data_IF_651870996092
#
_entry.id   IF_651870996092
#
_cell.length_a   1.000
_cell.length_b   1.000
_cell.length_c   1.000
_cell.angle_alpha   90.00
_cell.angle_beta   90.00
_cell.angle_gamma   90.00
#
_symmetry.space_group_name_H-M   'P 1'
#
loop_
_entity.id
_entity.type
_entity.pdbx_description
1 polymer ?
#
# COMPACT_ATOMS: atom_id res chain seq x y z
N UNK A 1 -10.66 -56.45 -3.45
CA UNK A 1 -9.88 -55.60 -2.54
C UNK A 1 -9.77 -54.46 -3.06
N UNK A 2 -10.36 -53.19 -2.26
CA UNK A 2 -10.44 -51.85 -2.12
C UNK A 2 -9.20 -51.18 -1.73
N UNK A 3 -8.32 -51.02 -2.74
CA UNK A 3 -7.20 -49.85 -2.60
C UNK A 3 -7.39 -49.04 -2.23
N UNK A 4 -7.91 -48.42 -1.24
CA UNK A 4 -8.54 -47.12 -0.50
C UNK A 4 -6.91 -46.32 -0.52
N UNK A 5 -6.34 -45.48 -1.21
CA UNK A 5 -4.89 -44.85 -1.81
C UNK A 5 -5.22 -43.59 -0.53
N UNK A 6 -5.17 -43.87 1.14
CA UNK A 6 -5.35 -42.86 1.73
C UNK A 6 -4.79 -41.79 1.08
N UNK A 7 -5.47 -40.94 1.25
CA UNK A 7 -5.22 -39.12 0.54
C UNK A 7 -3.69 -38.94 0.85
N UNK A 8 -2.85 -38.60 0.27
CA UNK A 8 -1.08 -37.99 0.88
C UNK A 8 -1.77 -36.80 1.35
N UNK A 9 -1.56 -36.39 2.77
CA UNK A 9 -1.68 -35.27 3.46
C UNK A 9 -0.72 -34.54 2.76
N UNK A 10 -1.19 -33.26 1.70
CA UNK A 10 -0.09 -32.51 1.44
C UNK A 10 0.69 -31.48 2.72
N UNK A 11 1.89 -31.28 2.02
CA UNK A 11 3.16 -30.76 2.82
C UNK A 11 2.03 -29.42 3.53
N UNK A 12 1.51 -28.53 2.86
CA UNK A 12 0.56 -27.44 3.16
C UNK A 12 -0.29 -27.83 4.51
N UNK A 13 -1.29 -29.43 4.52
CA UNK A 13 -2.26 -29.65 5.01
C UNK A 13 -1.39 -29.61 6.23
N UNK A 14 -0.37 -30.47 6.00
CA UNK A 14 0.71 -30.69 7.67
C UNK A 14 0.97 -29.93 8.74
N UNK A 15 1.07 -28.66 7.31
CA UNK A 15 1.86 -27.15 8.13
C UNK A 15 0.74 -26.79 9.09
N UNK A 16 -0.14 -26.63 8.03
CA UNK A 16 -1.83 -26.00 8.86
C UNK A 16 -1.78 -26.48 9.66
N UNK A 17 -1.83 -28.29 10.08
CA UNK A 17 -2.29 -28.64 11.26
C UNK A 17 -1.25 -28.21 12.33
N UNK A 18 0.09 -28.13 12.31
CA UNK A 18 0.96 -28.22 13.32
C UNK A 18 0.69 -26.50 13.73
N UNK A 19 0.26 -25.56 12.73
CA UNK A 19 -0.47 -24.31 12.98
C UNK A 19 -0.99 -23.90 14.10
N UNK A 20 -1.79 -24.88 13.40
CA UNK A 20 -3.25 -24.63 14.56
C UNK A 20 -3.04 -25.12 16.09
N UNK A 21 -2.22 -25.57 15.97
CA UNK A 21 -2.07 -26.39 17.62
C UNK A 21 -1.09 -24.80 18.57
N UNK A 22 0.18 -23.89 17.48
CA UNK A 22 1.05 -23.31 18.30
C UNK A 22 0.39 -21.95 17.65
N UNK A 23 -0.29 -21.42 16.98
CA UNK A 23 -0.43 -20.27 16.63
C UNK A 23 -1.98 -19.91 16.38
N UNK A 24 -2.38 -18.79 16.97
CA UNK A 24 -4.13 -18.73 17.46
C UNK A 24 -5.24 -19.12 16.21
N UNK A 25 -5.66 -19.56 15.55
CA UNK A 25 -6.23 -19.81 14.40
C UNK A 25 -5.41 -20.41 13.04
N UNK A 26 -4.32 -20.72 13.41
CA UNK A 26 -3.08 -21.83 12.92
C UNK A 26 -2.67 -20.08 12.00
N UNK A 27 -3.30 -19.15 11.57
CA UNK A 27 -2.43 -17.76 11.31
C UNK A 27 -3.09 -16.52 11.44
N UNK A 28 -2.62 -15.17 11.45
CA UNK A 28 -3.05 -14.10 11.57
C UNK A 28 -3.00 -12.92 10.48
N UNK A 29 -3.90 -12.03 11.02
CA UNK A 29 -3.38 -10.96 9.88
C UNK A 29 -4.30 -11.44 8.21
N UNK A 30 -4.09 -10.14 7.31
CA UNK A 30 -4.13 -10.29 6.17
C UNK A 30 -3.62 -11.38 4.89
N UNK A 31 -2.56 -11.97 5.37
CA UNK A 31 -2.20 -13.37 4.81
C UNK A 31 -2.66 -14.70 5.37
N UNK A 32 -3.64 -14.72 6.04
CA UNK A 32 -4.68 -15.81 6.52
C UNK A 32 -4.95 -16.79 5.33
N UNK A 33 -5.20 -17.50 4.77
CA UNK A 33 -5.83 -18.07 3.47
C UNK A 33 -7.10 -18.61 3.68
N UNK A 34 -7.52 -18.97 5.09
CA UNK A 34 -8.46 -19.46 5.13
C UNK A 34 -10.25 -18.66 5.08
N UNK A 35 -9.77 -17.19 4.20
CA UNK A 35 -10.97 -16.50 3.33
C UNK A 35 -10.60 -16.55 2.38
N UNK A 36 -9.96 -17.20 1.46
CA UNK A 36 -9.71 -17.22 -0.16
C UNK A 36 -10.23 -18.75 -0.39
N UNK A 37 -10.20 -18.88 -1.90
CA UNK A 37 -10.87 -20.44 -2.08
C UNK A 37 -10.63 -21.60 -1.95
N UNK A 38 -11.03 -22.65 -1.98
CA UNK A 38 -10.54 -23.94 -1.38
C UNK A 38 -9.68 -23.83 -2.24
N UNK A 39 -7.97 -24.37 -1.86
CA UNK A 39 -7.07 -25.07 -3.03
C UNK A 39 -5.96 -23.62 -2.93
N UNK A 40 -6.13 -22.83 -2.22
CA UNK A 40 -5.24 -21.40 -1.90
C UNK A 40 -4.06 -22.20 -1.12
N UNK A 41 -2.80 -22.03 -1.42
CA UNK A 41 -1.76 -22.19 -0.52
C UNK A 41 -1.26 -21.57 0.55
N UNK A 42 -1.27 -21.27 1.66
CA UNK A 42 -0.86 -21.19 2.95
C UNK A 42 0.21 -20.35 3.04
N UNK A 43 1.15 -21.84 2.82
CA UNK A 43 2.76 -21.81 2.96
C UNK A 43 3.28 -21.30 1.63
N UNK A 44 4.34 -20.65 1.55
CA UNK A 44 5.37 -21.00 0.28
C UNK A 44 6.69 -21.13 0.49
N UNK A 45 7.48 -21.87 -0.01
CA UNK A 45 8.84 -22.52 -0.15
C UNK A 45 9.77 -21.65 -1.21
N UNK A 46 9.11 -20.97 -1.97
CA UNK A 46 10.45 -19.84 -2.34
C UNK A 46 9.73 -18.81 -3.52
N UNK A 47 10.40 -18.06 -4.05
CA UNK A 47 9.81 -17.17 -5.14
C UNK A 47 11.10 -16.56 -6.00
N UNK A 48 10.93 -16.67 -6.92
CA UNK A 48 11.85 -15.71 -7.88
C UNK A 48 11.59 -15.16 -8.94
N UNK A 49 11.60 -13.85 -9.77
CA UNK A 49 11.04 -13.10 -10.39
C UNK A 49 9.97 -12.67 -10.30
N UNK A 50 8.72 -13.18 -11.11
CA UNK A 50 7.57 -12.58 -11.02
C UNK A 50 6.82 -14.22 -10.78
N UNK A 51 7.13 -15.33 -10.11
CA UNK A 51 6.97 -16.29 -9.24
C UNK A 51 7.11 -16.90 -7.99
N UNK A 52 5.92 -17.63 -7.80
CA UNK A 52 6.25 -18.05 -6.54
C UNK A 52 5.98 -19.65 -6.42
N UNK A 53 6.57 -20.52 -5.23
CA UNK A 53 6.09 -21.91 -5.27
C UNK A 53 5.67 -22.04 -3.92
N UNK A 54 4.57 -23.05 -3.94
CA UNK A 54 4.20 -23.43 -2.75
C UNK A 54 4.97 -24.44 -1.97
N UNK A 55 4.78 -24.99 -0.95
CA UNK A 55 5.62 -25.98 0.21
C UNK A 55 5.20 -27.66 -0.58
N UNK A 56 4.31 -27.39 -1.42
CA UNK A 56 4.07 -28.92 -2.15
C UNK A 56 4.51 -28.90 -3.76
N UNK A 57 5.21 -27.74 -3.85
CA UNK A 57 5.99 -28.00 -5.32
C UNK A 57 4.99 -27.42 -6.29
N UNK A 58 3.67 -26.68 -6.01
CA UNK A 58 2.97 -25.85 -7.15
C UNK A 58 3.78 -24.72 -7.42
N UNK A 59 3.85 -24.11 -8.79
CA UNK A 59 4.44 -22.55 -9.24
C UNK A 59 3.82 -21.65 -10.12
N UNK A 60 3.28 -20.73 -9.21
CA UNK A 60 2.59 -19.79 -9.42
C UNK A 60 2.83 -18.77 -10.18
N UNK A 61 2.58 -17.67 -11.11
CA UNK A 61 3.10 -16.49 -11.45
C UNK A 61 2.01 -15.72 -10.60
N UNK A 62 3.17 -14.88 -9.81
CA UNK A 62 2.61 -14.07 -8.70
C UNK A 62 1.99 -12.35 -9.23
N UNK A 63 0.25 -12.76 -9.03
CA UNK A 63 0.07 -11.26 -8.93
C UNK A 63 -0.15 -10.46 -7.65
N UNK A 64 0.24 -11.20 -6.65
CA UNK A 64 0.02 -10.44 -5.31
C UNK A 64 0.71 -9.77 -4.82
N UNK A 65 2.22 -10.34 -5.49
CA UNK A 65 3.52 -9.69 -5.07
C UNK A 65 3.80 -9.49 -3.74
N UNK A 66 3.62 -10.63 -3.32
CA UNK A 66 3.73 -10.43 -1.63
C UNK A 66 2.68 -9.67 -0.49
N UNK A 67 1.55 -9.10 -1.35
CA UNK A 67 0.61 -8.00 -0.72
C UNK A 67 0.65 -6.83 -0.97
N UNK A 68 1.76 -6.33 -2.46
CA UNK A 68 2.72 -5.32 -2.66
C UNK A 68 4.20 -5.22 -2.42
N UNK A 69 4.70 -5.68 -1.53
CA UNK A 69 5.97 -5.47 -1.31
C UNK A 69 7.51 -5.60 -2.38
N UNK A 70 6.63 -6.94 -3.31
CA UNK A 70 7.57 -7.56 -4.26
C UNK A 70 7.13 -6.63 -6.07
N UNK A 71 8.07 -5.21 -6.37
CA UNK A 71 7.90 -4.60 -6.86
C UNK A 71 9.10 -4.85 -8.29
N UNK A 72 9.95 -5.18 -8.01
CA UNK A 72 11.40 -5.34 -8.86
C UNK A 72 11.41 -6.79 -9.56
N UNK A 73 10.53 -7.82 -9.08
CA UNK A 73 10.65 -9.22 -9.09
C UNK A 73 11.03 -10.03 -7.66
N UNK A 74 10.58 -11.32 -7.33
CA UNK A 74 11.58 -11.78 -6.38
C UNK A 74 13.13 -12.22 -5.96
N UNK A 75 14.07 -12.26 -5.41
CA UNK A 75 15.17 -12.20 -5.50
C UNK A 75 15.74 -11.80 -6.21
N UNK A 76 15.81 -10.27 -6.17
CA UNK A 76 16.20 -9.47 -7.18
C UNK A 76 17.90 -9.14 -7.07
N UNK A 77 18.68 -9.59 -8.13
CA UNK A 77 19.77 -9.56 -7.49
C UNK A 77 20.73 -8.53 -7.34
N UNK A 78 19.76 -7.24 -7.58
CA UNK A 78 20.36 -6.23 -7.26
C UNK A 78 20.21 -5.61 -6.10
N UNK A 79 19.33 -6.11 -5.40
CA UNK A 79 18.45 -5.41 -4.52
C UNK A 79 19.04 -6.43 -3.17
N UNK A 80 19.01 -7.73 -3.30
CA UNK A 80 19.81 -8.72 -2.59
C UNK A 80 21.34 -8.62 -2.23
N UNK A 81 21.89 -8.46 -3.15
CA UNK A 81 23.72 -7.71 -3.40
C UNK A 81 23.55 -6.48 -2.38
N UNK A 82 22.72 -5.36 -2.32
CA UNK A 82 23.07 -4.84 -1.61
C UNK A 82 22.53 -4.73 -0.15
N UNK A 83 21.97 -5.92 0.29
CA UNK A 83 21.24 -6.03 1.46
C UNK A 83 22.37 -6.67 1.78
N UNK A 84 22.64 -8.04 1.67
CA UNK A 84 23.65 -8.77 1.78
C UNK A 84 25.14 -8.64 2.31
N UNK A 85 25.46 -7.32 1.15
CA UNK A 85 26.33 -6.24 1.41
C UNK A 85 26.94 -5.73 2.75
N UNK A 86 25.45 -5.18 3.18
CA UNK A 86 25.31 -4.61 4.44
C UNK A 86 25.34 -5.66 5.57
N UNK A 87 24.69 -6.66 5.68
CA UNK A 87 24.96 -7.61 6.41
C UNK A 87 26.32 -8.33 6.91
N UNK A 88 26.67 -8.47 5.74
CA UNK A 88 28.37 -8.97 5.95
C UNK A 88 28.99 -7.86 7.32
N UNK A 89 28.64 -6.63 7.46
CA UNK A 89 29.16 -5.57 7.90
C UNK A 89 28.35 -5.85 9.17
N UNK A 90 27.42 -5.91 9.18
CA UNK A 90 25.98 -5.95 10.69
C UNK A 90 25.05 -4.85 10.26
N UNK A 91 23.83 -5.10 10.68
CA UNK A 91 22.68 -4.54 9.86
C UNK A 91 22.12 -3.94 11.39
N UNK A 92 21.53 -4.32 12.55
CA UNK A 92 21.27 -3.70 14.02
C UNK A 92 22.70 -3.48 14.69
N UNK A 93 23.02 -2.56 14.48
CA UNK A 93 23.83 -1.74 15.41
C UNK A 93 23.77 -0.76 16.50
N UNK A 94 24.89 0.21 17.15
CA UNK A 94 24.50 1.06 18.18
C UNK A 94 24.09 2.58 17.94
N UNK A 95 23.73 2.39 16.09
CA UNK A 95 23.74 3.59 15.33
C UNK A 95 23.17 3.23 14.34
N UNK A 96 22.84 4.04 13.40
CA UNK A 96 22.73 4.04 11.81
C UNK A 96 23.60 4.04 11.12
N UNK A 97 23.36 2.80 9.66
CA UNK A 97 24.72 2.66 8.78
C UNK A 97 24.41 3.97 8.02
N UNK A 98 25.32 4.49 7.07
CA UNK A 98 25.67 5.62 6.49
C UNK A 98 24.60 5.47 5.24
N UNK A 99 23.37 4.44 4.73
CA UNK A 99 22.59 3.90 4.53
C UNK A 99 21.28 4.87 4.56
N UNK A 100 21.09 5.57 5.99
CA UNK A 100 19.89 6.25 6.51
C UNK A 100 20.19 7.81 6.03
N UNK A 101 21.19 7.98 5.50
CA UNK A 101 21.38 9.07 5.19
C UNK A 101 21.56 9.07 3.24
N UNK A 102 21.84 8.35 2.73
CA UNK A 102 21.50 8.18 1.54
C UNK A 102 20.26 7.60 0.91
N UNK A 103 19.64 7.18 1.96
CA UNK A 103 18.18 6.98 1.68
C UNK A 103 17.36 7.96 1.85
N UNK A 104 17.87 8.95 3.27
CA UNK A 104 16.78 10.20 2.94
C UNK A 104 17.08 11.33 1.89
N UNK A 105 18.13 11.45 1.50
CA UNK A 105 18.63 12.69 0.51
C UNK A 105 17.98 11.62 -0.80
N UNK A 106 17.98 10.31 -1.25
CA UNK A 106 17.24 9.92 -2.40
C UNK A 106 15.97 9.87 -2.33
N UNK A 107 15.33 10.18 -0.82
CA UNK A 107 13.77 10.46 -0.94
C UNK A 107 13.59 11.90 -1.43
N UNK A 108 13.97 12.54 -1.20
CA UNK A 108 13.94 14.40 -0.55
C UNK A 108 14.03 14.45 -2.22
N UNK A 109 15.26 13.50 -2.75
CA UNK A 109 15.39 14.25 -4.17
C UNK A 109 14.55 13.59 -5.41
N UNK A 110 13.70 12.67 -5.06
CA UNK A 110 12.84 11.74 -5.68
C UNK A 110 11.87 12.33 -5.48
N UNK A 111 11.10 12.46 -4.27
CA UNK A 111 9.39 13.04 -3.26
C UNK A 111 9.30 14.53 -3.68
N UNK A 112 8.68 15.39 -4.37
CA UNK A 112 8.66 16.79 -4.46
C UNK A 112 8.36 17.51 -3.42
N UNK A 113 7.62 17.19 -2.55
CA UNK A 113 7.38 17.83 -0.80
C UNK A 113 8.24 17.71 -0.11
N UNK A 114 8.65 17.00 -0.02
CA UNK A 114 9.83 15.95 0.84
C UNK A 114 10.65 16.85 0.83
N UNK A 115 11.01 17.63 2.12
CA UNK A 115 12.02 18.27 2.87
C UNK A 115 13.18 17.27 3.70
N UNK A 116 12.95 16.71 4.34
CA UNK A 116 12.68 15.34 5.26
C UNK A 116 12.32 13.92 5.28
N UNK A 117 12.98 13.03 5.40
CA UNK A 117 12.53 11.60 5.94
C UNK A 117 13.11 10.98 7.18
N UNK A 118 12.09 10.18 7.83
CA UNK A 118 12.11 9.62 8.99
C UNK A 118 11.73 7.70 8.22
N UNK A 119 12.22 6.92 8.58
CA UNK A 119 12.14 5.66 8.74
C UNK A 119 11.78 5.02 9.87
N UNK A 120 11.23 3.68 9.30
CA UNK A 120 9.87 3.00 10.07
C UNK A 120 10.21 1.17 9.81
N UNK A 121 8.85 0.56 10.71
CA UNK A 121 9.46 -0.77 9.88
C UNK A 121 7.73 -1.21 8.97
N UNK A 122 6.76 -0.36 9.56
CA UNK A 122 5.51 -0.93 9.44
C UNK A 122 5.18 0.21 8.56
N UNK A 123 3.79 0.29 7.63
CA UNK A 123 3.03 1.27 7.05
C UNK A 123 2.30 1.77 8.13
N UNK A 124 2.02 1.22 9.37
CA UNK A 124 1.15 1.56 10.81
C UNK A 124 2.08 2.46 11.50
N UNK A 125 3.15 2.61 11.79
CA UNK A 125 3.89 3.17 12.18
C UNK A 125 3.90 4.36 11.60
N UNK A 126 4.41 4.58 10.01
CA UNK A 126 4.17 5.40 9.36
C UNK A 126 2.98 6.49 9.62
N UNK A 127 1.82 6.14 8.81
CA UNK A 127 0.70 6.46 9.18
C UNK A 127 0.44 7.31 10.82
N UNK A 128 0.63 6.61 12.24
CA UNK A 128 0.64 6.72 13.02
C UNK A 128 1.47 8.02 13.51
N UNK A 129 2.81 8.03 12.82
CA UNK A 129 3.72 9.33 12.43
C UNK A 129 3.49 10.40 12.17
N UNK A 130 3.07 10.27 10.62
CA UNK A 130 2.00 11.36 10.47
C UNK A 130 1.41 12.14 11.57
N UNK A 131 0.28 11.56 11.28
CA UNK A 131 -1.17 11.87 12.46
C UNK A 131 -0.21 12.28 13.81
N UNK A 132 0.68 11.75 14.50
CA UNK A 132 1.38 12.11 15.56
C UNK A 132 2.47 13.87 15.45
N UNK A 133 2.89 13.80 14.15
CA UNK A 133 3.90 14.86 13.47
C UNK A 133 2.19 16.30 13.18
N UNK A 134 1.53 15.68 12.71
CA UNK A 134 0.23 16.73 12.53
C UNK A 134 -0.42 17.29 13.67
N UNK A 135 -0.63 16.44 14.78
CA UNK A 135 -1.27 17.25 15.99
C UNK A 135 -0.03 17.61 16.72
N UNK A 136 0.89 17.23 16.73
CA UNK A 136 1.99 17.73 17.67
C UNK A 136 2.43 19.74 16.10
N UNK A 137 2.78 19.28 15.69
CA UNK A 137 2.37 21.18 14.60
C UNK A 137 1.37 22.14 14.75
N UNK A 138 0.05 21.38 14.27
CA UNK A 138 -1.22 22.21 14.91
C UNK A 138 -1.72 22.47 16.16
N UNK A 139 -1.72 21.84 17.33
CA UNK A 139 -2.05 21.69 18.40
C UNK A 139 -3.14 20.76 18.57
N UNK A 140 -4.01 20.43 17.80
CA UNK A 140 -5.14 20.35 17.09
C UNK A 140 -5.30 18.56 16.94
N UNK A 141 -6.75 17.98 17.16
CA UNK A 141 -7.12 16.88 17.47
C UNK A 141 -7.57 15.61 17.05
N UNK A 142 -8.41 16.80 15.98
CA UNK A 142 -9.59 15.66 15.02
C UNK A 142 -8.45 15.70 13.97
N UNK A 143 -8.59 14.18 12.96
CA UNK A 143 -8.20 13.99 11.86
C UNK A 143 -8.85 13.16 11.30
N UNK A 144 -9.27 13.95 9.73
CA UNK A 144 -10.81 13.42 8.78
C UNK A 144 -10.06 12.37 7.84
N UNK A 145 -10.71 10.74 7.78
CA UNK A 145 -10.53 10.04 7.71
C UNK A 145 -11.32 8.75 6.75
N UNK A 146 -11.20 8.82 5.04
CA UNK A 146 -12.33 7.84 4.75
C UNK A 146 -13.18 6.79 4.93
N UNK A 147 -14.14 7.20 4.92
CA UNK A 147 -15.16 5.04 5.54
C UNK A 147 -14.29 3.96 5.09
N UNK A 148 -14.06 3.16 5.70
CA UNK A 148 -13.56 1.83 5.70
C UNK A 148 -11.98 2.07 5.06
N UNK A 149 -11.66 3.14 4.62
CA UNK A 149 -10.07 3.16 4.60
C UNK A 149 -9.45 2.64 5.76
N UNK A 150 -7.90 1.90 4.71
CA UNK A 150 -7.29 1.08 5.97
C UNK A 150 -5.88 1.80 5.96
N UNK A 151 -5.55 2.42 6.98
CA UNK A 151 -4.42 3.43 7.41
C UNK A 151 -3.24 2.43 8.40
N UNK A 152 -3.48 1.01 8.87
CA UNK A 152 -2.41 0.41 9.41
C UNK A 152 -3.83 -0.62 10.42
N UNK A 153 -2.85 -1.20 11.54
CA UNK A 153 -3.71 -1.91 12.54
C UNK A 153 -3.42 -1.86 14.03
N UNK A 154 -2.80 -0.44 14.39
CA UNK A 154 -3.07 -0.09 15.44
C UNK A 154 -4.50 0.61 16.21
N UNK A 155 -4.94 0.46 17.56
CA UNK A 155 -5.99 0.43 18.13
C UNK A 155 -7.07 1.73 17.31
N UNK A 156 -6.15 2.79 17.16
CA UNK A 156 -6.78 4.07 16.59
C UNK A 156 -7.36 3.92 15.08
N UNK A 157 -6.71 2.88 14.03
CA UNK A 157 -7.31 2.89 12.86
C UNK A 157 -7.66 1.23 12.36
N UNK A 158 -7.23 0.01 12.93
CA UNK A 158 -7.96 -0.99 12.94
C UNK A 158 -9.36 -1.25 12.59
N UNK A 159 -9.23 -1.58 11.61
CA UNK A 159 -10.96 -2.36 11.01
C UNK A 159 -11.21 -2.91 11.94
N UNK A 160 -10.62 -3.95 12.90
CA UNK A 160 -11.37 -4.76 14.25
C UNK A 160 -11.55 -3.98 15.49
N UNK A 161 -12.70 -3.98 15.58
CA UNK A 161 -13.02 -3.71 17.54
C UNK A 161 -12.07 -4.04 18.28
N UNK A 162 -11.98 -5.55 18.33
CA UNK A 162 -11.45 -6.30 19.67
C UNK A 162 -9.98 -5.86 20.36
N UNK A 163 -10.52 -5.31 21.09
CA UNK A 163 -9.59 -4.64 22.32
C UNK A 163 -8.85 -3.33 22.06
N UNK A 164 -9.85 -2.51 21.47
CA UNK A 164 -10.31 -1.31 21.29
C UNK A 164 -10.92 -0.32 22.02
N UNK A 165 -10.61 0.93 22.06
CA UNK A 165 -11.56 1.77 23.10
C UNK A 165 -12.27 2.19 22.13
N UNK A 166 -13.42 3.11 22.77
CA UNK A 166 -13.69 4.23 21.90
C UNK A 166 -12.98 5.74 21.64
N UNK A 167 -11.82 6.19 23.62
CA UNK A 167 -11.36 7.20 22.99
C UNK A 167 -9.74 6.96 22.07
N UNK A 168 -10.10 5.35 21.71
CA UNK A 168 -8.55 5.78 20.80
C UNK A 168 -9.04 6.20 19.37
N UNK A 169 -10.74 6.42 19.23
CA UNK A 169 -10.92 6.99 17.81
C UNK A 169 -12.14 7.93 18.16
N UNK A 170 -12.23 9.02 18.72
CA UNK A 170 -13.01 9.65 19.19
C UNK A 170 -12.72 11.17 18.79
N UNK A 171 -11.30 10.91 18.09
CA UNK A 171 -10.83 12.05 17.57
C UNK A 171 -11.00 11.83 15.94
N UNK A 172 -11.33 11.61 15.53
CA UNK A 172 -11.78 10.53 13.56
C UNK A 172 -13.08 11.02 13.72
N UNK A 173 -13.05 11.97 12.67
CA UNK A 173 -14.08 11.94 11.86
C UNK A 173 -13.83 11.56 10.49
N UNK A 174 -15.05 10.98 9.64
CA UNK A 174 -15.37 10.24 9.28
C UNK A 174 -15.82 10.98 7.40
N UNK A 175 -15.50 10.65 6.51
CA UNK A 175 -16.17 11.47 4.93
C UNK A 175 -16.06 10.13 3.72
N UNK A 176 -16.50 10.17 3.04
CA UNK A 176 -16.75 9.10 1.79
C UNK A 176 -15.43 9.96 0.79
N UNK A 177 -14.83 9.05 0.64
CA UNK A 177 -13.59 9.24 -0.73
C UNK A 177 -14.13 9.85 -2.04
N UNK A 178 -13.61 10.29 -2.39
CA UNK A 178 -13.96 11.31 -3.67
C UNK A 178 -15.51 11.82 -3.58
N UNK A 179 -16.17 12.04 -2.64
CA UNK A 179 -17.02 13.09 -2.26
C UNK A 179 -16.71 14.45 -1.57
N UNK A 180 -16.49 15.61 -2.44
CA UNK A 180 -16.48 16.82 -1.88
C UNK A 180 -16.97 17.28 -0.78
N UNK A 181 -18.52 16.99 -1.29
CA UNK A 181 -19.78 17.55 -0.04
C UNK A 181 -19.37 16.90 1.19
N UNK A 182 -19.10 15.57 1.21
CA UNK A 182 -18.86 14.95 2.79
C UNK A 182 -17.78 15.17 3.81
N UNK A 183 -16.51 15.28 2.32
CA UNK A 183 -15.20 16.22 2.99
C UNK A 183 -15.28 17.36 3.85
N UNK A 184 -15.98 18.33 3.09
CA UNK A 184 -16.18 19.56 3.76
C UNK A 184 -17.23 19.34 4.45
N UNK A 185 -18.03 18.86 4.68
CA UNK A 185 -19.01 18.57 5.84
C UNK A 185 -18.44 18.15 7.12
N UNK A 186 -17.51 17.28 6.63
CA UNK A 186 -16.31 16.86 7.95
C UNK A 186 -15.28 18.14 8.44
N UNK A 187 -15.32 18.56 7.41
CA UNK A 187 -13.97 19.71 7.77
C UNK A 187 -14.79 20.78 8.74
N UNK A 188 -16.54 20.98 8.31
CA UNK A 188 -16.93 22.06 9.06
C UNK A 188 -17.22 21.11 10.39
N UNK A 189 -17.34 19.94 10.38
CA UNK A 189 -17.27 19.74 12.28
C UNK A 189 -16.30 19.44 13.08
N UNK A 190 -14.80 19.68 12.30
CA UNK A 190 -13.66 19.63 13.16
C UNK A 190 -13.62 21.30 13.10
N UNK A 191 -14.27 21.96 12.66
CA UNK A 191 -14.14 23.04 12.93
C UNK A 191 -12.71 23.51 13.32
N UNK A 192 -12.05 24.55 14.29
CA UNK A 192 -10.73 24.82 13.98
C UNK A 192 -10.10 23.83 14.92
N UNK A 193 -10.37 22.59 15.25
CA UNK A 193 -9.75 21.19 15.71
C UNK A 193 -9.16 20.42 14.81
N UNK A 194 -8.63 20.96 13.91
CA UNK A 194 -8.66 19.92 12.38
C UNK A 194 -7.23 19.98 12.43
N UNK A 195 -6.51 18.72 12.56
CA UNK A 195 -4.71 18.51 12.66
C UNK A 195 -4.58 18.00 11.09
N UNK A 196 -5.34 16.99 10.41
CA UNK A 196 -5.02 17.00 9.10
C UNK A 196 -6.26 15.94 8.69
N UNK A 197 -6.11 16.02 7.63
CA UNK A 197 -6.78 15.24 6.45
C UNK A 197 -6.08 14.06 5.87
N UNK A 198 -6.03 12.99 6.26
CA UNK A 198 -5.40 11.50 5.78
C UNK A 198 -6.07 10.88 4.65
N UNK A 199 -5.43 10.68 3.90
CA UNK A 199 -6.21 10.29 3.13
C UNK A 199 -5.20 8.82 1.87
N UNK A 200 -6.03 7.70 1.26
CA UNK A 200 -5.01 6.85 0.50
C UNK A 200 -4.90 7.44 -0.71
N UNK A 201 -3.12 7.05 -0.91
CA UNK A 201 -3.52 7.10 -2.73
C UNK A 201 -4.71 7.10 -3.97
N UNK A 202 -5.50 5.68 -3.53
CA UNK A 202 -6.84 5.69 -4.10
C UNK A 202 -7.41 4.93 -3.52
N UNK A 203 -8.73 4.70 -3.79
CA UNK A 203 -9.75 3.72 -3.18
C UNK A 203 -9.82 2.30 -3.55
N UNK A 204 -9.19 1.17 -2.57
CA UNK A 204 -8.74 0.31 -2.65
C UNK A 204 -9.11 -0.70 -1.52
N UNK A 205 -10.13 -0.60 -1.06
CA UNK A 205 -10.72 -1.30 0.22
C UNK A 205 -11.31 -2.62 -0.46
N UNK A 206 -11.07 -3.91 0.48
CA UNK A 206 -11.64 -5.36 -0.56
C UNK A 206 -13.15 -5.14 -0.28
N UNK A 207 -12.91 -6.16 -1.15
CA UNK A 207 -14.54 -6.49 -1.81
C UNK A 207 -15.41 -5.02 -2.59
N UNK A 208 -14.77 -3.78 -2.70
CA UNK A 208 -15.27 -2.79 -3.18
C UNK A 208 -14.63 -2.45 -4.65
N UNK A 209 -15.65 -1.73 -5.63
CA UNK A 209 -14.17 -1.11 -6.67
C UNK A 209 -13.49 -0.29 -6.21
N UNK A 210 -12.38 -0.39 -6.85
CA UNK A 210 -11.25 0.10 -6.81
C UNK A 210 -11.33 1.72 -7.58
N UNK A 211 -10.98 2.91 -6.90
CA UNK A 211 -11.45 4.05 -7.77
C UNK A 211 -9.90 5.10 -7.73
N UNK A 212 -9.54 5.85 -8.77
CA UNK A 212 -8.45 6.86 -8.28
C UNK A 212 -9.04 8.60 -7.70
N UNK A 213 -8.01 9.00 -7.00
CA UNK A 213 -8.76 10.43 -7.13
C UNK A 213 -9.45 11.32 -8.03
N UNK A 214 -10.61 11.66 -7.53
CA UNK A 214 -11.03 13.19 -8.68
C UNK A 214 -10.09 14.18 -8.56
N UNK A 215 -9.77 14.87 -9.52
CA UNK A 215 -9.00 16.52 -9.37
C UNK A 215 -9.59 17.32 -8.07
N UNK A 216 -11.29 17.24 -8.55
CA UNK A 216 -12.13 18.19 -7.57
C UNK A 216 -11.52 17.59 -6.33
N UNK A 217 -11.64 16.49 -5.82
CA UNK A 217 -11.61 16.00 -4.69
C UNK A 217 -10.09 16.20 -4.10
N UNK A 218 -8.63 15.82 -4.77
CA UNK A 218 -8.00 16.59 -4.15
C UNK A 218 -7.76 17.65 -3.90
N UNK A 219 -8.03 18.64 -5.25
CA UNK A 219 -8.41 20.11 -4.87
C UNK A 219 -8.71 20.70 -3.57
N UNK A 220 -10.05 19.92 -3.68
CA UNK A 220 -10.63 20.11 -2.23
C UNK A 220 -10.09 19.89 -0.64
N UNK A 221 -9.93 18.83 -0.85
CA UNK A 221 -8.76 18.31 0.61
C UNK A 221 -7.51 19.44 0.80
N UNK A 222 -6.40 19.85 -0.58
CA UNK A 222 -5.64 20.73 -0.03
C UNK A 222 -6.21 21.81 0.19
N UNK A 223 -7.50 22.53 -0.52
CA UNK A 223 -8.01 23.45 -0.06
C UNK A 223 -8.51 23.44 1.91
N UNK A 224 -8.92 22.74 2.26
CA UNK A 224 -9.72 22.60 3.22
C UNK A 224 -8.31 22.28 3.83
N UNK A 225 -6.98 21.47 3.84
CA UNK A 225 -6.51 21.93 4.74
C UNK A 225 -5.41 23.26 5.08
N UNK A 226 -5.25 23.71 3.82
CA UNK A 226 -4.82 25.22 3.57
C UNK A 226 -5.40 26.24 4.27
N UNK A 227 -6.55 26.41 4.30
CA UNK A 227 -7.68 27.42 4.81
C UNK A 227 -7.78 26.97 6.74
N UNK A 228 -7.64 25.59 7.02
CA UNK A 228 -7.60 25.15 8.19
C UNK A 228 -6.18 25.53 8.89
N UNK A 229 -4.77 25.48 8.28
CA UNK A 229 -3.42 25.07 8.64
C UNK A 229 -3.72 23.83 8.74
N UNK A 230 -4.19 22.84 8.48
CA UNK A 230 -4.10 21.18 9.03
C UNK A 230 -3.09 20.96 8.01
N UNK A 231 -2.50 19.24 8.15
CA UNK A 231 -2.05 18.77 7.28
C UNK A 231 -2.29 17.75 5.93
N UNK A 232 -2.28 18.02 4.83
CA UNK A 232 -2.82 17.09 3.93
C UNK A 232 -1.97 15.91 3.84
N UNK A 233 -2.35 14.79 4.53
CA UNK A 233 -1.36 13.75 4.83
C UNK A 233 -1.64 12.60 3.87
N UNK A 234 -0.53 12.16 2.75
CA UNK A 234 -1.04 11.31 1.43
C UNK A 234 -0.65 9.36 2.37
N UNK A 235 -1.62 8.76 2.65
CA UNK A 235 -1.02 7.34 2.79
C UNK A 235 -0.95 6.90 1.08
N UNK A 236 0.55 6.44 0.99
CA UNK A 236 1.02 5.99 -0.28
C UNK A 236 1.73 4.63 0.27
N UNK A 237 1.45 4.26 1.42
CA UNK A 237 1.80 2.58 2.06
C UNK A 237 1.88 1.88 0.96
N UNK A 238 0.88 1.60 0.15
CA UNK A 238 0.38 0.62 -0.67
C UNK A 238 0.39 1.40 -2.96
N UNK A 239 0.44 2.79 -2.87
CA UNK A 239 0.11 3.38 -3.90
C UNK A 239 1.93 3.94 -4.10
N UNK A 240 2.43 4.11 -3.44
CA UNK A 240 4.37 4.69 -3.41
C UNK A 240 5.12 3.92 -4.21
N UNK A 241 5.54 4.76 -5.08
CA UNK A 241 6.36 4.14 -6.33
C UNK A 241 6.15 2.71 -7.13
N UNK A 242 4.62 2.49 -6.76
CA UNK A 242 3.76 1.63 -8.22
C UNK A 242 3.02 2.61 -9.27
N UNK A 243 2.24 3.66 -8.80
CA UNK A 243 1.75 4.68 -9.36
C UNK A 243 2.61 5.85 -10.17
N UNK A 244 3.71 6.51 -9.08
CA UNK A 244 4.59 7.26 -9.68
C UNK A 244 5.74 7.26 -8.93
N UNK A 245 6.85 7.68 -9.51
CA UNK A 245 8.02 7.60 -8.17
C UNK A 245 8.34 8.78 -7.19
N UNK A 246 7.55 9.99 -7.87
CA UNK A 246 7.36 11.62 -6.65
C UNK A 246 5.98 11.13 -6.29
N UNK A 247 5.15 10.36 -5.73
CA UNK A 247 4.24 9.93 -4.90
C UNK A 247 2.67 10.03 -5.78
N UNK A 248 2.23 9.05 -5.39
CA UNK A 248 0.71 8.77 -6.13
C UNK A 248 -0.28 9.73 -6.68
N UNK A 249 -0.42 11.08 -5.43
CA UNK A 249 -0.79 12.03 -6.54
C UNK A 249 -0.65 12.86 -7.27
N UNK A 250 0.69 12.58 -7.95
CA UNK A 250 1.17 13.86 -8.82
C UNK A 250 0.42 13.73 -9.70
N UNK A 251 -0.16 12.94 -10.89
CA UNK A 251 -1.03 13.16 -11.46
C UNK A 251 -2.02 14.03 -11.51
N UNK A 252 -2.77 14.01 -10.16
CA UNK A 252 -4.06 15.01 -9.96
C UNK A 252 -3.20 16.79 -9.92
N UNK A 253 -2.26 17.17 -9.49
CA UNK A 253 -1.08 18.31 -9.37
C UNK A 253 -1.37 18.83 -7.88
N UNK A 254 -1.68 17.97 -7.29
CA UNK A 254 -1.59 18.23 -5.82
C UNK A 254 -0.48 17.53 -4.94
N UNK A 255 0.40 18.30 -4.07
CA UNK A 255 1.11 17.56 -2.99
C UNK A 255 0.66 17.92 -1.74
N UNK A 256 1.30 16.63 -0.97
CA UNK A 256 0.33 16.77 0.24
C UNK A 256 1.50 17.31 1.32
N UNK A 257 1.51 17.58 2.84
CA UNK A 257 2.49 17.99 3.50
C UNK A 257 3.07 17.33 4.26
N UNK A 258 2.94 15.71 4.11
CA UNK A 258 3.64 14.75 4.53
C UNK A 258 2.94 13.36 3.90
N UNK A 259 3.50 12.47 4.01
CA UNK A 259 3.50 11.26 3.32
C UNK A 259 3.94 9.88 3.78
N UNK A 260 3.64 8.94 3.72
CA UNK A 260 4.04 7.63 4.60
C UNK A 260 3.99 6.56 3.36
N UNK A 261 5.31 5.50 3.44
CA UNK A 261 5.36 4.87 2.32
C UNK A 261 5.78 3.56 3.66
N UNK A 262 5.81 2.09 2.70
CA UNK A 262 6.31 1.05 3.23
C UNK A 262 6.08 0.07 1.39
N UNK A 263 6.00 -0.97 2.09
CA UNK A 263 6.14 -2.60 1.37
C UNK A 263 6.87 -2.36 -0.02
N UNK A 264 6.38 -1.61 -0.93
CA UNK A 264 7.72 -1.38 -2.37
C UNK A 264 8.94 -0.93 -2.32
N UNK A 265 9.07 -0.16 -0.94
CA UNK A 265 9.81 1.24 -0.52
C UNK A 265 11.12 0.05 -1.11
N UNK A 266 11.44 -0.57 -0.11
CA UNK A 266 12.83 -1.96 -0.20
C UNK A 266 12.47 -3.32 -0.89
N UNK A 267 11.25 -3.50 -1.79
CA UNK A 267 11.52 -5.13 -2.16
C UNK A 267 11.15 -6.26 -1.76
N UNK A 268 10.49 -6.15 -0.33
CA UNK A 268 10.35 -6.90 0.26
C UNK A 268 10.63 -7.21 1.60
N UNK A 269 12.42 -6.21 1.64
CA UNK A 269 13.02 -5.78 2.87
C UNK A 269 11.59 -5.12 3.99
N UNK A 270 12.20 -5.40 5.21
CA UNK A 270 11.29 -4.82 6.01
C UNK A 270 11.61 -3.39 6.32
N UNK A 271 10.50 -2.48 5.84
CA UNK A 271 11.09 -0.81 5.66
C UNK A 271 9.55 -0.17 5.43
N UNK A 272 9.56 1.38 6.31
CA UNK A 272 8.87 1.95 6.49
C UNK A 272 9.45 3.60 6.31
N UNK A 273 8.39 4.50 5.54
CA UNK A 273 9.26 5.89 5.76
C UNK A 273 7.86 6.76 6.04
N UNK A 274 8.40 7.85 6.73
CA UNK A 274 7.65 9.39 6.56
C UNK A 274 8.35 10.53 5.59
N UNK A 275 8.11 11.03 5.02
CA UNK A 275 8.28 12.40 4.19
C UNK A 275 7.29 13.15 5.02
N UNK A 276 7.75 14.75 4.40
CA UNK A 276 7.21 15.81 4.91
C UNK A 276 8.07 16.97 4.48
N UNK A 277 6.97 18.11 4.78
CA UNK A 277 7.69 19.43 4.04
C UNK A 277 8.34 20.08 5.63
N UNK A 278 9.14 21.34 5.26
CA UNK A 278 9.67 21.81 7.01
C UNK A 278 8.72 22.42 7.46
N UNK A 279 7.82 22.44 6.97
CA UNK A 279 6.68 23.28 8.03
C UNK A 279 5.94 22.06 8.76
N UNK A 280 6.31 20.64 8.70
CA UNK A 280 6.43 19.87 9.75
C UNK A 280 7.53 19.79 10.54
N UNK A 281 8.55 20.04 10.34
CA UNK A 281 9.86 19.40 10.68
C UNK A 281 9.81 19.71 12.65
N UNK A 282 9.72 20.90 12.70
CA UNK A 282 9.97 20.75 14.53
C UNK A 282 8.71 19.87 15.31
N UNK A 283 7.98 19.98 14.88
CA UNK A 283 7.01 18.86 15.70
C UNK A 283 7.88 17.20 15.34
N UNK A 284 7.86 16.95 14.21
CA UNK A 284 8.83 15.90 13.85
C UNK A 284 9.83 15.67 14.90
N UNK A 285 10.50 16.41 14.71
CA UNK A 285 12.41 16.71 15.80
C UNK A 285 11.94 16.36 17.44
N UNK A 286 10.15 17.34 17.84
CA UNK A 286 10.09 17.18 18.76
C UNK A 286 9.60 15.85 19.46
N UNK A 287 8.96 15.49 18.64
CA UNK A 287 7.91 13.68 18.87
C UNK A 287 8.66 12.66 19.25
N UNK A 288 8.81 12.04 20.39
CA UNK A 288 9.30 10.40 20.80
C UNK A 288 8.37 9.12 19.77
N UNK A 289 9.17 9.16 19.06
CA UNK A 289 8.94 8.00 18.09
C UNK A 289 10.01 7.13 17.67
N UNK A 290 10.44 5.93 18.26
CA UNK A 290 11.52 5.20 18.14
C UNK A 290 10.76 3.38 17.84
N UNK A 291 11.75 2.69 17.42
CA UNK A 291 11.71 1.25 17.48
C UNK A 291 13.14 0.63 17.52
N UNK A 292 13.03 -0.33 18.17
CA UNK A 292 14.80 -1.43 17.71
C UNK A 292 14.92 -1.47 17.03
N UNK A 293 14.60 -1.77 15.86
CA UNK A 293 14.80 -2.15 14.55
C UNK A 293 14.77 -1.02 13.08
N UNK A 294 14.45 0.13 13.85
CA UNK A 294 14.09 1.21 12.85
C UNK A 294 15.00 1.55 12.10
N UNK A 295 16.19 1.22 12.34
CA UNK A 295 17.75 1.56 12.15
C UNK A 295 18.76 0.67 10.96
N UNK A 296 17.41 -0.60 10.74
CA UNK A 296 18.11 -1.85 10.13
C UNK A 296 19.07 -1.52 9.18
N UNK A 297 19.90 -1.51 8.60
CA UNK A 297 20.91 -1.19 7.83
C UNK A 297 20.65 -1.92 6.31
N UNK A 298 20.23 -3.20 6.45
CA UNK A 298 20.01 -3.85 5.42
C UNK A 298 19.09 -3.68 4.50
N UNK A 299 17.60 -3.30 5.23
CA UNK A 299 16.37 -2.79 4.59
C UNK A 299 16.99 -1.33 3.58
N UNK A 300 17.76 -0.75 4.01
CA UNK A 300 17.61 0.90 4.27
C UNK A 300 18.62 0.54 2.82
N UNK A 301 19.85 -0.62 2.78
CA UNK A 301 20.61 -0.65 1.50
C UNK A 301 19.53 -1.32 0.42
N UNK A 302 18.94 -1.77 0.87
CA UNK A 302 17.72 -2.73 -0.26
C UNK A 302 17.04 -1.31 -1.02
N UNK A 303 16.45 -0.46 -0.08
CA UNK A 303 16.02 0.52 -0.41
C UNK A 303 16.41 1.35 -1.39
N UNK A 304 17.42 2.04 -1.09
CA UNK A 304 18.57 2.60 -2.22
C UNK A 304 18.46 1.94 -3.21
N UNK A 305 18.68 0.76 -3.32
CA UNK A 305 19.29 0.04 -4.69
C UNK A 305 17.39 -0.15 -5.29
N UNK A 306 16.92 -0.60 -4.80
CA UNK A 306 14.87 -0.60 -4.93
C UNK A 306 14.76 0.83 -6.02
N UNK A 307 14.57 1.89 -5.09
CA UNK A 307 14.72 3.18 -5.69
C UNK A 307 15.45 3.64 -7.17
N UNK A 308 16.56 3.06 -6.86
CA UNK A 308 17.73 3.55 -7.84
C UNK A 308 17.28 2.83 -9.52
N UNK A 309 17.19 1.53 -9.11
CA UNK A 309 16.41 0.73 -9.67
C UNK A 309 15.09 1.14 -10.42
N UNK A 310 14.14 1.04 -9.86
CA UNK A 310 12.74 1.98 -10.22
C UNK A 310 12.82 3.09 -11.53
N UNK A 311 13.62 3.95 -10.62
CA UNK A 311 14.37 5.33 -11.64
C UNK A 311 14.93 5.23 -12.75
N UNK A 312 15.81 4.25 -12.72
CA UNK A 312 16.58 3.44 -14.39
C UNK A 312 15.92 3.15 -15.27
N UNK A 313 14.65 2.24 -14.72
CA UNK A 313 13.95 1.54 -15.80
C UNK A 313 12.19 2.24 -15.94
N UNK A 314 12.26 3.52 -15.57
CA UNK A 314 10.88 3.77 -15.21
C UNK A 314 9.92 2.56 -14.67
N UNK A 315 9.72 2.04 -13.80
CA UNK A 315 9.12 1.35 -12.96
C UNK A 315 7.68 1.42 -13.42
N UNK A 316 7.26 2.83 -12.56
CA UNK A 316 5.52 3.16 -12.42
C UNK A 316 5.13 2.91 -14.55
N UNK A 317 6.29 3.07 -15.22
CA UNK A 317 5.89 3.34 -16.73
C UNK A 317 5.56 2.04 -17.66
N UNK A 318 6.79 1.16 -17.11
CA UNK A 318 6.81 -0.11 -16.94
C UNK A 318 5.40 -1.00 -16.35
N UNK A 319 5.40 -0.99 -15.36
CA UNK A 319 3.82 -1.30 -14.91
C UNK A 319 2.66 -0.97 -15.85
N UNK A 320 2.30 -0.08 -15.95
CA UNK A 320 1.42 0.76 -16.58
C UNK A 320 1.38 -0.28 -17.81
N UNK A 321 2.48 -0.14 -18.62
CA UNK A 321 2.01 -0.59 -19.85
C UNK A 321 1.68 -1.84 -19.95
N UNK A 322 2.31 -2.88 -18.56
CA UNK A 322 2.45 -4.05 -19.04
C UNK A 322 0.52 -4.75 -18.51
N UNK A 323 0.42 -4.05 -17.34
CA UNK A 323 -1.13 -4.19 -16.91
C UNK A 323 -2.20 -3.61 -18.12
N UNK A 324 -1.91 -2.39 -18.78
CA UNK A 324 -2.53 -2.39 -20.16
C UNK A 324 -2.65 -3.44 -20.88
N UNK A 325 -1.62 -4.31 -21.31
CA UNK A 325 -1.36 -5.19 -22.03
C UNK A 325 -2.12 -6.42 -21.69
N UNK A 326 -2.27 -6.86 -20.58
CA UNK A 326 -2.63 -7.95 -19.50
C UNK A 326 -4.21 -7.99 -19.22
N UNK A 327 -4.95 -6.85 -19.37
CA UNK A 327 -6.09 -5.94 -19.05
C UNK A 327 -6.50 -6.27 -20.29
N UNK A 328 -5.61 -5.91 -21.89
CA UNK A 328 -6.50 -5.93 -23.08
C UNK A 328 -6.76 -7.60 -23.50
N UNK A 329 -5.76 -8.40 -23.12
CA UNK A 329 -5.72 -9.75 -23.54
C UNK A 329 -6.62 -10.83 -22.86
N UNK A 330 -6.70 -9.83 -21.86
CA UNK A 330 -8.09 -10.82 -20.70
C UNK A 330 -9.79 -10.02 -21.92
N UNK A 331 -9.75 -8.99 -22.02
CA UNK A 331 -11.29 -8.47 -23.03
C UNK A 331 -11.03 -9.28 -24.13
N UNK A 332 -10.14 -9.96 -24.70
CA UNK A 332 -9.92 -10.25 -26.00
C UNK A 332 -10.28 -11.67 -26.29
N UNK A 333 -10.69 -12.55 -25.24
CA UNK A 333 -10.79 -14.01 -24.80
C UNK A 333 -12.33 -14.21 -25.12
N UNK A 334 -13.42 -14.57 -26.31
CA UNK A 334 -14.76 -15.11 -26.15
C UNK A 334 -15.04 -16.20 -25.59
N UNK A 335 -15.72 -15.87 -24.69
CA UNK A 335 -16.90 -16.79 -23.96
C UNK A 335 -17.30 -17.54 -24.57
N UNK A 336 -16.19 -18.66 -23.92
CA UNK A 336 -16.27 -20.12 -24.44
C UNK A 336 -16.97 -20.72 -23.67
N UNK A 337 -17.70 -21.39 -24.68
CA UNK A 337 -19.21 -22.37 -23.64
C UNK A 337 -18.55 -23.14 -23.03
N UNK A 338 -19.47 -22.76 -21.69
CA UNK A 338 -19.83 -24.13 -20.90
C UNK A 338 -19.49 -23.33 -18.85
N UNK A 339 -18.45 -22.66 -18.82
CA UNK A 339 -18.23 -21.83 -17.83
C UNK A 339 -18.67 -20.95 -17.38
N UNK A 340 -19.87 -20.66 -16.55
CA UNK A 340 -20.28 -19.81 -16.01
C UNK A 340 -19.36 -19.28 -15.02
N UNK A 341 -18.05 -18.97 -14.89
CA UNK A 341 -17.08 -18.69 -14.41
C UNK A 341 -16.60 -17.20 -14.74
N UNK A 342 -16.74 -16.92 -15.91
CA UNK A 342 -16.66 -15.59 -16.34
C UNK A 342 -17.74 -15.38 -17.44
N UNK A 343 -18.75 -14.87 -16.73
CA UNK A 343 -19.86 -13.77 -16.90
C UNK A 343 -18.94 -12.58 -17.34
N UNK A 344 -18.77 -11.97 -18.49
CA UNK A 344 -18.08 -10.55 -18.62
C UNK A 344 -19.80 -10.01 -17.56
N UNK A 345 -19.76 -9.57 -16.48
CA UNK A 345 -20.76 -8.30 -16.04
C UNK A 345 -19.92 -7.44 -17.17
N UNK A 346 -20.98 -6.69 -17.62
CA UNK A 346 -20.48 -5.22 -18.24
C UNK A 346 -19.61 -4.22 -16.83
N UNK A 347 -19.20 -5.06 -16.04
CA UNK A 347 -18.23 -4.04 -14.98
C UNK A 347 -16.57 -4.55 -15.40
N UNK A 348 -15.81 -3.95 -15.82
CA UNK A 348 -14.51 -4.01 -16.67
C UNK A 348 -13.92 -4.39 -15.11
N UNK A 349 -13.21 -5.70 -15.31
CA UNK A 349 -12.17 -5.69 -14.05
C UNK A 349 -10.70 -5.03 -14.17
N UNK A 350 -11.20 -4.01 -13.64
CA UNK A 350 -10.18 -2.54 -13.09
C UNK A 350 -9.14 -3.36 -12.69
N UNK A 351 -8.50 -4.24 -12.22
CA UNK A 351 -7.65 -4.76 -11.78
C UNK A 351 -6.24 -4.45 -11.94
N UNK A 352 -6.22 -3.90 -13.12
CA UNK A 352 -4.65 -3.64 -14.37
C UNK A 352 -5.27 -2.69 -15.02
N UNK A 353 -6.00 -1.53 -15.00
CA UNK A 353 -5.84 -0.23 -15.34
C UNK A 353 -5.70 0.93 -14.88
N UNK A 354 -4.86 1.70 -15.14
CA UNK A 354 -4.93 3.09 -14.59
C UNK A 354 -6.24 3.67 -15.10
N UNK A 355 -7.18 4.46 -14.12
CA UNK A 355 -8.42 4.83 -14.80
C UNK A 355 -8.31 6.45 -15.96
N UNK A 356 -6.76 6.07 -16.28
CA UNK A 356 -6.61 7.62 -16.97
C UNK A 356 -6.80 7.40 -18.16
N UNK A 357 -8.23 7.12 -19.36
CA UNK A 357 -8.87 7.33 -20.77
C UNK A 357 -10.20 7.27 -20.68
N UNK A 358 -10.50 8.84 -20.04
CA UNK A 358 -12.09 9.44 -20.66
C UNK A 358 -11.55 9.68 -21.96
N UNK A 359 -12.46 9.33 -23.27
CA UNK A 359 -12.60 9.51 -24.53
C UNK A 359 -14.25 9.53 -24.84
N UNK A 360 -14.83 10.73 -24.92
CA UNK A 360 -16.43 10.55 -25.23
C UNK A 360 -16.56 10.43 -26.11
N UNK A 361 -17.64 9.69 -26.73
CA UNK A 361 -18.66 9.83 -28.03
C UNK A 361 -18.52 8.29 -28.96
N UNK A 362 -19.86 8.01 -29.04
CA UNK A 362 -20.48 7.77 -30.27
C UNK A 362 -21.67 6.17 -30.15
N UNK A 363 -22.90 7.01 -29.62
CA UNK A 363 -24.05 6.40 -29.34
C UNK A 363 -24.85 7.11 -30.52
N UNK A 364 -24.87 5.94 -31.75
CA UNK A 364 -26.14 5.81 -32.92
C UNK A 364 -25.61 4.65 -34.16
N UNK A 365 -26.53 4.37 -34.46
CA UNK A 365 -26.88 3.21 -36.09
C UNK A 365 -26.09 2.00 -35.46
N UNK A 366 -27.07 1.07 -35.08
CA UNK A 366 -28.31 0.66 -35.95
C UNK A 366 -29.65 0.32 -35.30
N UNK A 367 -31.07 0.97 -35.49
CA UNK A 367 -31.97 0.32 -35.61
C UNK A 367 -32.56 -0.32 -36.97
N UNK A 368 -33.10 -1.73 -36.98
CA UNK A 368 -34.03 -2.20 -37.92
C UNK A 368 -33.49 -3.74 -38.63
N UNK A 369 -34.04 -4.73 -38.35
CA UNK A 369 -35.23 -5.58 -39.32
C UNK A 369 -33.77 -6.49 -39.93
N UNK A 370 -33.49 -7.83 -39.70
CA UNK A 370 -34.90 -9.30 -39.31
C UNK A 370 -34.02 -10.03 -38.70
#
# INVERSE_FOLDING_TARGET
MNTHSVPVTTMDAQLRERAERVIPNGMWGHQRASSLPQGYPQYFASGKDACVTDVDGNSYIDFMCAWGPIILGHRNPLVDAAALSQIELGDSLNGPTAHAVELAELLVATIPHADWALFQKNGTDATTSCVTIARGTTKRRKVLVAKGAYHGAAPWCTPSLVGVTAEDRVHLIHYVYNDVESLTAAAREAGDDLAAILVSAFKHDLAIPQESPTKEFAQAARALCDAAGAALILDDVRGGFRIDLGGSWRGTGIEPDMAAYSKAIANGYALAAVTGSDRFREAARQAYMTGSFWYGGASMAAAVATIKELRRIDGPALMKMRANAFAAALTRRPPDTGSTCFKPARRSCRWCSSPATAMPRLARVFARRR
#
